data_IF_026116678907
#
_entry.id   IF_026116678907
#
_cell.length_a   1.000
_cell.length_b   1.000
_cell.length_c   1.000
_cell.angle_alpha   90.00
_cell.angle_beta   90.00
_cell.angle_gamma   90.00
#
_symmetry.space_group_name_H-M   'P 1'
#
loop_
_entity.id
_entity.type
_entity.pdbx_description
1 polymer ?
#
# COMPACT_ATOMS: atom_id res chain seq x y z
N UNK A 1 21.10 -29.28 35.65
CA UNK A 1 19.53 -29.65 35.43
C UNK A 1 20.46 -28.29 34.12
N UNK A 2 19.97 -29.16 32.57
CA UNK A 2 19.87 -28.26 31.54
C UNK A 2 18.47 -28.31 30.86
N UNK A 3 18.44 -26.74 30.92
CA UNK A 3 16.97 -26.29 30.14
C UNK A 3 17.29 -26.42 29.14
N UNK A 4 16.30 -27.61 27.87
CA UNK A 4 16.35 -27.36 26.52
C UNK A 4 15.87 -26.05 26.25
N UNK A 5 16.39 -25.33 25.57
CA UNK A 5 15.67 -24.11 24.64
C UNK A 5 15.01 -24.69 23.96
N UNK A 6 13.54 -25.02 23.49
CA UNK A 6 13.00 -25.18 22.53
C UNK A 6 13.36 -23.86 21.35
N UNK A 7 13.90 -24.62 20.67
CA UNK A 7 13.98 -23.57 19.68
C UNK A 7 12.47 -23.43 18.68
N UNK A 8 11.93 -22.34 18.76
CA UNK A 8 10.91 -21.88 17.88
C UNK A 8 11.17 -21.83 16.86
N UNK A 9 11.05 -23.10 15.53
CA UNK A 9 11.36 -22.59 14.31
C UNK A 9 10.52 -21.61 13.87
N UNK A 10 11.18 -20.27 13.76
CA UNK A 10 10.78 -18.75 12.79
C UNK A 10 10.63 -19.66 11.10
N UNK A 11 9.25 -19.32 10.90
CA UNK A 11 8.67 -20.04 9.85
C UNK A 11 9.94 -18.88 8.81
N UNK A 12 10.19 -19.72 7.58
CA UNK A 12 11.10 -19.00 6.48
C UNK A 12 10.37 -17.67 5.90
N UNK A 13 11.21 -15.98 5.69
CA UNK A 13 10.31 -15.67 5.04
C UNK A 13 9.87 -16.13 3.50
N UNK A 14 8.80 -15.27 3.38
CA UNK A 14 8.64 -15.27 1.69
C UNK A 14 8.68 -13.95 0.58
N UNK A 15 9.39 -14.64 -0.14
CA UNK A 15 9.32 -13.65 -1.29
C UNK A 15 8.05 -13.38 -1.93
N UNK A 16 7.32 -12.00 -1.93
CA UNK A 16 6.50 -11.73 -2.74
C UNK A 16 6.71 -10.70 -4.15
N UNK A 17 6.11 -10.92 -5.07
CA UNK A 17 5.99 -10.29 -6.19
C UNK A 17 5.08 -9.26 -6.09
N UNK A 18 5.07 -8.23 -6.73
CA UNK A 18 3.87 -7.30 -7.07
C UNK A 18 4.12 -6.13 -7.91
N UNK A 19 3.09 -5.60 -8.64
CA UNK A 19 2.92 -4.69 -9.68
C UNK A 19 1.98 -3.78 -9.69
N UNK A 20 1.79 -2.60 -9.59
CA UNK A 20 1.24 -1.84 -9.76
C UNK A 20 0.57 -1.03 -11.12
N UNK A 21 -0.30 -0.86 -11.87
CA UNK A 21 -1.38 -0.06 -12.95
C UNK A 21 -0.91 1.42 -12.61
N UNK A 22 -0.49 1.91 -13.81
CA UNK A 22 -0.58 3.89 -13.80
C UNK A 22 -2.11 4.30 -13.45
N UNK A 23 -2.16 5.24 -12.92
CA UNK A 23 -3.49 6.37 -12.78
C UNK A 23 -3.33 7.40 -13.19
N UNK A 24 -4.33 8.28 -13.92
CA UNK A 24 -4.11 9.66 -13.79
C UNK A 24 -5.33 10.21 -13.45
N UNK A 25 -5.69 10.90 -12.39
CA UNK A 25 -7.36 12.09 -12.24
C UNK A 25 -6.26 13.42 -12.48
N UNK A 26 -7.52 13.96 -13.33
CA UNK A 26 -7.60 15.68 -13.39
C UNK A 26 -8.56 16.27 -12.91
N UNK A 27 -8.22 17.84 -13.44
CA UNK A 27 -9.20 18.44 -12.80
C UNK A 27 -9.31 18.54 -11.26
N UNK A 28 -8.60 18.26 -10.32
CA UNK A 28 -8.63 18.31 -8.92
C UNK A 28 -8.59 19.96 -8.41
N UNK A 29 -9.74 20.32 -7.80
CA UNK A 29 -10.02 20.86 -7.44
C UNK A 29 -10.64 22.30 -8.82
N UNK A 30 -11.59 21.74 -9.35
CA UNK A 30 -11.81 22.47 -10.45
C UNK A 30 -13.20 22.57 -10.70
N UNK A 31 -13.99 23.91 -10.36
CA UNK A 31 -14.97 23.74 -10.42
C UNK A 31 -16.26 24.17 -11.39
N UNK A 32 -15.62 24.14 -12.68
CA UNK A 32 -15.99 24.02 -13.77
C UNK A 32 -16.38 25.72 -14.72
N UNK A 33 -15.66 26.84 -14.10
CA UNK A 33 -15.92 28.06 -14.74
C UNK A 33 -14.40 28.82 -14.87
N UNK A 34 -13.54 28.25 -14.73
CA UNK A 34 -11.85 28.63 -15.81
C UNK A 34 -11.66 27.82 -16.32
N UNK A 35 -11.47 27.93 -18.00
CA UNK A 35 -10.41 27.60 -18.76
C UNK A 35 -8.56 27.36 -17.73
N UNK A 36 -8.39 26.58 -18.21
CA UNK A 36 -7.00 26.58 -17.95
C UNK A 36 -6.09 25.43 -17.11
N UNK A 37 -4.88 25.36 -16.45
CA UNK A 37 -4.28 24.90 -15.84
C UNK A 37 -4.92 24.22 -14.16
N UNK A 38 -5.29 23.28 -14.14
CA UNK A 38 -5.96 22.25 -12.79
C UNK A 38 -4.59 21.74 -12.50
N UNK A 39 -5.19 21.36 -11.12
CA UNK A 39 -4.39 20.19 -10.35
C UNK A 39 -4.37 18.96 -10.97
N UNK A 40 -3.00 18.15 -11.62
CA UNK A 40 -3.21 16.71 -12.09
C UNK A 40 -2.70 15.93 -10.70
N UNK A 41 -2.99 15.06 -10.21
CA UNK A 41 -2.19 13.79 -9.88
C UNK A 41 -1.92 12.53 -10.74
N UNK A 42 -0.60 12.21 -11.16
CA UNK A 42 -0.37 11.19 -11.95
C UNK A 42 0.40 9.95 -10.70
N UNK A 43 0.25 8.61 -11.21
CA UNK A 43 1.04 7.89 -10.87
C UNK A 43 1.46 6.76 -11.62
N UNK A 44 2.90 6.84 -12.08
CA UNK A 44 3.55 5.70 -12.35
C UNK A 44 3.56 4.48 -11.76
N UNK A 45 2.98 3.47 -11.96
CA UNK A 45 2.92 2.01 -11.10
C UNK A 45 4.41 1.34 -11.34
N UNK A 46 5.01 1.04 -10.16
CA UNK A 46 5.83 0.49 -10.19
C UNK A 46 5.77 -1.10 -9.82
N UNK A 47 6.84 -1.83 -9.74
CA UNK A 47 6.57 -3.37 -9.34
C UNK A 47 8.44 -3.67 -8.85
N UNK A 48 8.20 -4.66 -8.30
CA UNK A 48 8.64 -5.42 -7.25
C UNK A 48 9.17 -6.64 -6.96
N UNK A 49 9.83 -7.06 -6.11
CA UNK A 49 9.87 -8.31 -5.11
C UNK A 49 10.32 -7.91 -3.69
N UNK A 50 9.75 -8.65 -2.72
CA UNK A 50 10.43 -8.65 -1.09
C UNK A 50 10.24 -9.80 -1.20
N UNK A 51 10.72 -9.74 0.32
CA UNK A 51 11.28 -10.93 1.65
C UNK A 51 10.28 -10.32 2.65
N UNK A 52 9.07 -11.11 2.92
CA UNK A 52 8.02 -10.57 4.14
C UNK A 52 8.50 -12.21 4.69
N UNK A 53 8.67 -11.66 6.27
CA UNK A 53 8.75 -12.68 7.47
C UNK A 53 7.21 -12.62 7.70
N UNK A 54 6.94 -13.78 8.19
CA UNK A 54 5.58 -13.97 8.33
C UNK A 54 5.16 -12.90 9.66
N UNK A 55 3.84 -12.39 9.56
CA UNK A 55 3.39 -11.66 10.41
C UNK A 55 3.90 -10.15 11.23
N UNK A 56 5.31 -9.77 10.11
CA UNK A 56 6.16 -8.58 9.92
C UNK A 56 5.80 -7.80 8.65
N UNK A 57 5.21 -6.85 8.76
CA UNK A 57 5.20 -5.73 8.13
C UNK A 57 5.95 -5.09 7.14
N UNK A 58 6.03 -5.62 6.23
CA UNK A 58 7.83 -5.06 4.96
C UNK A 58 7.06 -4.35 3.67
N UNK A 59 7.59 -3.32 4.25
CA UNK A 59 7.39 -1.68 3.54
C UNK A 59 7.81 -2.07 2.17
N UNK A 60 6.55 -1.48 0.69
CA UNK A 60 7.14 -1.52 -0.74
C UNK A 60 6.56 -0.18 -0.97
N UNK A 61 7.18 0.02 -2.44
CA UNK A 61 6.52 1.47 -2.99
C UNK A 61 5.67 0.48 -4.20
N UNK A 62 4.06 1.20 -4.53
CA UNK A 62 3.62 1.09 -5.92
C UNK A 62 4.01 2.13 -6.85
N UNK A 63 4.06 3.19 -6.34
CA UNK A 63 3.84 4.32 -7.46
C UNK A 63 4.87 4.95 -7.11
N UNK A 64 5.63 5.88 -8.01
CA UNK A 64 6.17 7.09 -7.91
C UNK A 64 4.85 8.43 -8.71
N UNK A 65 4.76 9.12 -7.67
CA UNK A 65 3.57 10.33 -7.69
C UNK A 65 4.39 11.64 -8.25
N UNK A 66 3.14 12.32 -9.05
CA UNK A 66 3.15 13.70 -9.15
C UNK A 66 1.94 14.30 -9.40
N UNK A 67 2.55 15.40 -8.56
CA UNK A 67 1.03 16.30 -8.23
C UNK A 67 1.78 17.47 -8.92
N UNK A 68 1.14 17.43 -10.13
CA UNK A 68 1.16 19.41 -10.72
C UNK A 68 0.14 19.88 -10.04
N UNK A 69 0.63 21.14 -9.93
CA UNK A 69 -0.31 22.09 -9.14
C UNK A 69 -0.36 22.90 -10.39
N UNK A 70 -1.88 23.64 -10.97
CA UNK A 70 -1.90 24.87 -11.64
C UNK A 70 -2.23 25.73 -11.08
N UNK A 71 -2.89 26.55 -11.41
CA UNK A 71 -2.92 27.99 -10.73
C UNK A 71 -3.42 27.82 -9.51
N UNK A 72 -2.95 28.52 -8.28
CA UNK A 72 -4.07 28.72 -7.28
C UNK A 72 -4.77 29.48 -7.22
N UNK A 73 -5.85 28.88 -6.26
CA UNK A 73 -7.34 30.07 -6.40
C UNK A 73 -6.99 30.87 -5.05
N UNK A 74 -7.06 32.00 -5.07
CA UNK A 74 -7.78 33.01 -3.97
C UNK A 74 -8.46 32.71 -3.07
N UNK A 75 -9.41 32.37 -3.49
CA UNK A 75 -10.59 31.47 -2.85
C UNK A 75 -10.39 30.28 -2.42
N UNK A 76 -10.26 29.94 -0.87
CA UNK A 76 -10.30 28.77 -0.49
C UNK A 76 -11.58 27.96 -0.96
N UNK A 77 -11.28 26.91 -1.62
CA UNK A 77 -12.86 25.79 -1.83
C UNK A 77 -12.22 24.45 -1.70
N UNK A 78 -13.53 24.11 -0.93
CA UNK A 78 -13.62 22.65 -0.72
C UNK A 78 -13.70 21.64 -1.70
N UNK A 79 -13.38 21.38 -2.97
CA UNK A 79 -14.03 20.26 -3.72
C UNK A 79 -13.89 19.30 -3.68
N UNK A 80 -15.19 18.52 -4.21
CA UNK A 80 -15.80 17.16 -4.20
C UNK A 80 -14.66 16.26 -3.38
N UNK A 81 -15.51 15.13 -2.89
CA UNK A 81 -14.69 13.98 -3.05
C UNK A 81 -13.95 13.38 -4.07
N UNK A 82 -12.76 13.25 -4.37
CA UNK A 82 -12.16 12.41 -5.28
C UNK A 82 -12.31 11.27 -4.84
N UNK A 83 -11.55 9.95 -5.86
CA UNK A 83 -11.20 8.87 -5.90
C UNK A 83 -10.40 8.66 -6.61
N UNK A 84 -9.12 7.80 -6.80
CA UNK A 84 -8.26 7.56 -7.34
C UNK A 84 -8.31 5.61 -7.59
N UNK A 85 -8.19 5.08 -8.48
CA UNK A 85 -7.98 3.51 -8.46
C UNK A 85 -7.21 3.08 -9.24
N UNK A 86 -6.75 1.88 -9.03
CA UNK A 86 -5.39 1.68 -9.59
C UNK A 86 -5.47 0.14 -9.65
N UNK A 87 -5.32 -1.06 -10.48
CA UNK A 87 -4.75 -2.54 -10.32
C UNK A 87 -3.55 -2.66 -9.55
N UNK A 88 -3.57 -3.35 -8.27
CA UNK A 88 -2.37 -4.20 -7.66
C UNK A 88 -2.38 -5.53 -7.88
N UNK A 89 -1.27 -6.01 -8.59
CA UNK A 89 -1.01 -7.41 -8.66
C UNK A 89 -0.10 -7.81 -7.17
N UNK A 90 -0.41 -8.73 -6.59
CA UNK A 90 0.62 -9.49 -5.72
C UNK A 90 0.39 -11.31 -5.76
N UNK A 91 1.94 -11.62 -6.16
CA UNK A 91 1.88 -13.38 -6.22
C UNK A 91 0.89 -13.90 -7.82
N UNK A 92 1.01 -12.48 -9.03
CA UNK A 92 -0.39 -12.92 -9.68
C UNK A 92 -1.97 -12.81 -9.54
N UNK A 93 -2.11 -11.72 -8.26
CA UNK A 93 -3.47 -12.05 -7.81
C UNK A 93 -3.69 -10.46 -8.07
N UNK A 94 -4.93 -10.11 -8.70
CA UNK A 94 -4.93 -8.89 -8.94
C UNK A 94 -6.32 -8.32 -8.39
N UNK A 95 -6.43 -7.13 -7.76
CA UNK A 95 -7.39 -6.33 -7.19
C UNK A 95 -7.10 -4.88 -7.60
N UNK A 96 -8.28 -4.08 -7.99
CA UNK A 96 -8.93 -3.08 -7.83
C UNK A 96 -8.26 -2.26 -6.78
N UNK A 97 -7.51 -1.08 -6.48
CA UNK A 97 -7.63 -0.73 -4.85
C UNK A 97 -7.97 0.78 -5.20
N UNK A 98 -9.15 0.91 -4.34
CA UNK A 98 -9.68 2.18 -4.99
C UNK A 98 -9.39 3.05 -3.28
N UNK A 99 -8.09 4.22 -3.60
CA UNK A 99 -8.36 5.51 -2.36
C UNK A 99 -9.58 6.81 -2.67
N UNK A 100 -9.69 7.10 -1.39
CA UNK A 100 -10.42 8.39 -1.14
C UNK A 100 -9.16 9.46 -1.57
N UNK A 101 -9.66 10.46 -1.93
CA UNK A 101 -8.11 11.60 -2.37
C UNK A 101 -9.23 12.65 -1.45
N UNK A 102 -8.45 13.69 -0.62
CA UNK A 102 -8.91 14.75 0.35
C UNK A 102 -8.10 15.61 -0.94
N UNK A 103 -8.68 16.94 -1.49
CA UNK A 103 -8.44 18.09 -1.88
C UNK A 103 -8.51 18.92 -1.26
N UNK A 104 -7.73 20.27 -1.39
CA UNK A 104 -8.26 21.67 -0.21
C UNK A 104 -7.31 22.69 -1.57
N UNK A 105 -8.17 23.42 -1.97
CA UNK A 105 -7.49 24.38 -2.88
C UNK A 105 -7.47 25.84 -2.13
N UNK A 106 -6.56 26.33 -1.97
CA UNK A 106 -6.20 27.60 -1.35
C UNK A 106 -5.24 28.58 -1.64
N UNK A 107 -4.59 29.18 -0.90
CA UNK A 107 -2.96 29.62 -0.53
C UNK A 107 -1.78 28.85 -0.82
N UNK A 108 -2.43 27.57 -0.33
CA UNK A 108 -1.62 26.00 -0.66
C UNK A 108 -2.83 25.10 -0.80
N UNK A 109 -2.36 24.43 -1.83
CA UNK A 109 -2.80 23.18 -2.47
C UNK A 109 -2.44 21.78 -1.66
N UNK A 110 -3.26 21.48 -1.21
CA UNK A 110 -3.31 20.38 -0.12
C UNK A 110 -3.85 19.32 -0.44
N UNK A 111 -3.03 18.07 -0.71
CA UNK A 111 -3.87 16.64 -1.51
C UNK A 111 -3.26 15.89 -0.47
N UNK A 112 -4.46 15.04 -0.03
CA UNK A 112 -4.13 13.98 0.85
C UNK A 112 -4.49 12.63 0.06
N UNK A 113 -3.76 11.27 -0.20
CA UNK A 113 -4.68 10.36 -0.62
C UNK A 113 -4.71 9.09 0.35
N UNK A 114 -5.89 8.64 0.86
CA UNK A 114 -6.09 8.26 2.37
C UNK A 114 -5.67 6.74 2.03
N UNK A 115 -5.09 5.85 3.53
CA UNK A 115 -4.75 4.66 3.52
C UNK A 115 -5.76 4.00 3.22
N UNK A 116 -5.37 3.08 2.75
CA UNK A 116 -6.67 1.35 2.14
C UNK A 116 -5.94 0.50 2.54
N UNK A 117 -6.26 -0.74 3.10
CA UNK A 117 -6.25 -2.12 3.40
C UNK A 117 -6.86 -2.70 2.63
N UNK A 118 -6.37 -3.67 1.87
CA UNK A 118 -6.65 -4.92 1.17
C UNK A 118 -6.05 -6.19 1.50
N UNK A 119 -6.74 -7.82 1.29
CA UNK A 119 -6.67 -9.08 1.58
C UNK A 119 -6.41 -9.74 0.28
N UNK A 120 -5.36 -9.94 -0.29
CA UNK A 120 -4.83 -10.84 -1.51
C UNK A 120 -4.30 -12.66 -0.72
N UNK A 121 -5.69 -13.26 -1.46
CA UNK A 121 -5.41 -15.09 -1.58
C UNK A 121 -4.50 -15.09 -2.20
N UNK A 122 -3.04 -15.53 -1.97
CA UNK A 122 -2.41 -16.32 -2.62
C UNK A 122 -1.70 -17.79 -2.63
N UNK A 123 -0.99 -18.22 -3.64
CA UNK A 123 -0.42 -19.46 -3.69
C UNK A 123 0.47 -19.46 -1.86
N UNK A 124 0.80 -18.43 -1.58
CA UNK A 124 1.98 -18.41 -0.86
C UNK A 124 1.21 -18.27 0.91
N UNK A 125 -0.16 -17.92 0.50
CA UNK A 125 -1.15 -17.71 2.04
C UNK A 125 -1.85 -16.39 1.75
N UNK A 126 -2.04 -16.11 2.75
CA UNK A 126 -3.06 -14.64 2.56
C UNK A 126 -2.54 -13.37 2.71
N UNK A 127 -2.23 -12.59 1.76
CA UNK A 127 -0.91 -11.02 2.27
C UNK A 127 -1.97 -9.83 2.13
N UNK A 128 -1.22 -9.50 3.76
CA UNK A 128 -2.21 -8.14 3.71
C UNK A 128 -1.65 -7.06 2.66
N UNK A 129 -1.78 -6.15 2.01
CA UNK A 129 -1.50 -5.26 1.66
C UNK A 129 -2.26 -3.29 2.60
N UNK A 130 -1.70 -2.74 3.21
CA UNK A 130 -1.71 -1.72 3.34
C UNK A 130 -1.31 -0.08 3.18
N UNK A 131 -1.83 0.52 2.42
CA UNK A 131 -0.82 2.13 1.91
C UNK A 131 -1.08 2.50 3.50
N UNK A 132 0.15 3.93 3.01
CA UNK A 132 0.06 4.64 3.73
C UNK A 132 -0.33 6.07 3.48
N UNK A 133 -0.46 7.19 4.14
CA UNK A 133 -0.70 8.23 3.89
C UNK A 133 -0.33 9.12 3.13
N UNK A 134 -0.19 9.71 1.81
CA UNK A 134 0.42 10.55 1.46
C UNK A 134 -0.07 12.12 1.51
N UNK A 135 0.75 13.03 1.95
CA UNK A 135 0.33 13.89 2.14
C UNK A 135 1.12 15.17 0.91
N UNK A 136 0.17 15.71 -0.40
CA UNK A 136 1.17 16.72 -1.22
C UNK A 136 0.58 18.18 -0.65
N UNK A 137 2.01 19.39 0.07
CA UNK A 137 1.50 20.74 0.79
C UNK A 137 2.55 21.80 -0.32
N UNK A 138 1.51 22.35 -1.42
CA UNK A 138 2.30 23.04 -2.22
C UNK A 138 1.85 24.43 -2.50
N UNK A 139 2.84 25.17 -1.94
CA UNK A 139 2.49 26.65 -2.24
C UNK A 139 2.86 27.69 -3.34
N UNK A 140 3.22 26.57 -4.36
CA UNK A 140 4.04 27.10 -6.21
C UNK A 140 3.33 26.33 -6.59
N UNK A 141 2.97 26.62 -7.82
CA UNK A 141 2.50 25.64 -9.24
C UNK A 141 4.08 24.94 -9.79
N UNK A 142 3.54 23.73 -10.20
CA UNK A 142 4.34 23.02 -10.80
C UNK A 142 4.01 21.75 -10.17
N UNK A 143 5.72 20.93 -10.70
CA UNK A 143 5.17 19.21 -10.14
C UNK A 143 6.52 19.12 -8.95
N UNK A 144 5.82 18.20 -7.92
CA UNK A 144 5.68 18.05 -6.76
C UNK A 144 5.41 16.61 -6.66
N UNK A 145 6.60 15.92 -6.09
CA UNK A 145 7.11 14.80 -6.25
C UNK A 145 7.02 13.88 -4.68
N UNK A 146 6.33 12.54 -4.69
CA UNK A 146 6.26 11.36 -3.72
C UNK A 146 6.33 10.09 -4.16
N UNK A 147 5.79 9.11 -3.33
CA UNK A 147 5.51 8.02 -3.65
C UNK A 147 4.24 7.54 -2.72
N UNK A 148 3.97 6.79 -3.37
CA UNK A 148 2.82 5.56 -3.01
C UNK A 148 3.33 4.53 -2.16
N UNK A 149 3.75 4.57 -0.95
CA UNK A 149 4.08 3.42 -0.22
C UNK A 149 2.81 2.60 0.44
N UNK A 150 3.76 1.50 0.89
CA UNK A 150 2.83 1.01 2.01
C UNK A 150 3.39 -0.27 2.81
N UNK A 151 2.65 -1.35 3.20
CA UNK A 151 3.37 -2.86 3.68
C UNK A 151 2.89 -3.49 3.27
N UNK A 152 3.41 -4.79 3.06
CA UNK A 152 3.20 -6.47 2.62
C UNK A 152 3.13 -7.06 4.19
N UNK A 153 2.19 -7.50 4.59
CA UNK A 153 2.34 -8.60 5.74
C UNK A 153 1.52 -10.16 5.23
N UNK A 154 2.35 -11.09 5.62
CA UNK A 154 1.98 -12.41 5.33
C UNK A 154 1.40 -13.05 6.66
N UNK A 155 0.27 -13.68 6.45
CA UNK A 155 -0.23 -14.29 7.48
C UNK A 155 -0.54 -16.33 6.83
N UNK A 156 0.38 -16.45 7.84
CA UNK A 156 0.42 -18.37 7.69
C UNK A 156 -1.19 -18.75 7.42
N UNK A 157 -1.14 -19.66 6.70
CA UNK A 157 -2.81 -19.97 6.58
C UNK A 157 -2.93 -21.10 7.84
N UNK A 158 -3.61 -21.35 8.69
CA UNK A 158 -4.32 -22.51 9.34
C UNK A 158 -3.85 -23.98 9.57
N UNK A 159 -4.00 -24.39 8.18
CA UNK A 159 -3.07 -25.79 7.59
C UNK A 159 -1.68 -25.66 7.81
N UNK A 160 -1.01 -24.49 7.65
CA UNK A 160 0.70 -24.33 8.23
C UNK A 160 0.59 -24.32 9.55
N UNK A 161 -0.11 -23.84 10.13
CA UNK A 161 -0.13 -24.07 11.93
C UNK A 161 -0.26 -25.40 12.12
N UNK A 162 -1.61 -25.66 11.97
CA UNK A 162 -1.76 -26.93 12.35
C UNK A 162 -0.57 -28.05 12.13
N UNK A 163 0.27 -27.88 10.60
CA UNK A 163 0.98 -28.94 10.97
C UNK A 163 2.28 -28.44 11.83
N UNK A 164 2.63 -27.38 11.58
CA UNK A 164 3.79 -27.03 12.25
C UNK A 164 3.43 -27.18 14.25
N UNK A 165 2.06 -27.34 14.00
CA UNK A 165 1.78 -27.71 15.89
C UNK A 165 2.04 -29.60 16.00
N UNK A 166 1.47 -30.17 14.71
CA UNK A 166 1.72 -31.38 14.34
C UNK A 166 2.99 -31.80 14.90
N UNK A 167 4.04 -31.03 14.23
CA UNK A 167 5.51 -31.61 14.32
C UNK A 167 6.15 -31.42 15.29
N UNK A 168 5.57 -30.00 16.58
CA UNK A 168 5.91 -29.75 17.85
C UNK A 168 5.58 -31.11 18.48
N UNK A 169 4.39 -31.42 18.53
CA UNK A 169 3.55 -32.77 19.31
C UNK A 169 4.30 -33.77 18.97
N UNK A 170 4.68 -34.15 18.06
CA UNK A 170 5.43 -35.08 17.44
C UNK A 170 7.13 -35.65 17.94
N UNK A 171 7.54 -34.25 17.71
CA UNK A 171 8.76 -34.06 18.56
C UNK A 171 8.95 -34.06 20.31
N UNK A 172 7.80 -33.51 20.69
CA UNK A 172 7.93 -33.54 22.35
C UNK A 172 7.66 -34.91 22.61
N UNK A 173 6.94 -35.73 21.96
CA UNK A 173 6.10 -37.17 22.15
C UNK A 173 7.71 -38.29 22.14
N UNK A 174 8.32 -37.85 21.09
CA UNK A 174 10.23 -38.54 21.19
C UNK A 174 10.71 -38.08 21.87
N UNK A 175 10.88 -37.40 22.78
CA UNK A 175 11.80 -36.93 23.91
C UNK A 175 11.23 -37.37 25.52
N UNK A 176 9.90 -37.90 25.39
CA UNK A 176 9.55 -38.14 26.59
C UNK A 176 9.80 -39.92 26.70
N UNK A 177 10.19 -40.90 25.46
CA UNK A 177 10.32 -42.23 25.35
C UNK A 177 12.15 -42.77 25.51
#
# INVERSE_FOLDING_TARGET
MVAAMALVAVAPAVTLSFSATDFQIDKLGWDGTQPGNYDILTGTGLSGSVSVPYGVPTPIATHDLVFDVGINSQNAWTPSPYSVSYDLTIEGVTKTITHQVNVKIGLTDDLDILPVSTVFHTSKGIVVYTSNLVSFRAADSGQHYKQLTGQLETVPEAATLALAGLGLATALRRRRR
#
